data_IF_910005656807
#
_entry.id   IF_910005656807
#
_cell.length_a   1.000
_cell.length_b   1.000
_cell.length_c   1.000
_cell.angle_alpha   90.00
_cell.angle_beta   90.00
_cell.angle_gamma   90.00
#
_symmetry.space_group_name_H-M   'P 1'
#
loop_
_entity.id
_entity.type
_entity.pdbx_description
1 polymer ?
#
# COMPACT_ATOMS: atom_id res chain seq x y z
N UNK A 1 -17.43 13.23 -16.00
CA UNK A 1 -16.15 13.02 -14.66
C UNK A 1 -16.98 13.92 -13.18
N UNK A 2 -17.37 13.39 -12.92
CA UNK A 2 -18.80 13.80 -11.54
C UNK A 2 -17.96 14.97 -10.78
N UNK A 3 -18.94 16.17 -10.66
CA UNK A 3 -18.28 17.52 -9.80
C UNK A 3 -17.93 16.99 -8.40
N UNK A 4 -18.65 16.07 -7.74
CA UNK A 4 -17.75 15.04 -6.92
C UNK A 4 -16.78 14.67 -6.61
N UNK A 5 -16.33 14.05 -7.57
CA UNK A 5 -15.08 13.37 -7.83
C UNK A 5 -13.60 14.69 -8.28
N UNK A 6 -14.06 15.32 -8.82
CA UNK A 6 -13.41 16.30 -8.92
C UNK A 6 -12.98 17.37 -7.57
N UNK A 7 -14.06 17.68 -6.94
CA UNK A 7 -13.86 18.09 -5.65
C UNK A 7 -13.27 17.06 -4.65
N UNK A 8 -13.30 16.02 -4.36
CA UNK A 8 -12.26 15.27 -3.81
C UNK A 8 -10.83 15.01 -4.61
N UNK A 9 -10.50 15.19 -5.20
CA UNK A 9 -9.25 15.49 -6.16
C UNK A 9 -8.46 16.48 -5.74
N UNK A 10 -9.03 17.42 -5.73
CA UNK A 10 -8.43 18.67 -5.30
C UNK A 10 -8.34 18.62 -3.76
N UNK A 11 -9.16 18.55 -3.07
CA UNK A 11 -9.21 18.05 -1.34
C UNK A 11 -8.17 17.20 -1.24
N UNK A 12 -7.69 16.06 -2.04
CA UNK A 12 -6.49 15.02 -2.02
C UNK A 12 -5.35 16.13 -2.18
N UNK A 13 -5.23 16.74 -3.25
CA UNK A 13 -4.15 17.03 -3.78
C UNK A 13 -3.35 18.37 -3.27
N UNK A 14 -4.24 19.17 -2.28
CA UNK A 14 -3.95 20.15 -1.09
C UNK A 14 -3.93 19.23 -0.15
N UNK A 15 -4.61 18.55 0.51
CA UNK A 15 -3.89 17.54 2.11
C UNK A 15 -2.33 17.18 1.51
N UNK A 16 -2.26 16.64 0.18
CA UNK A 16 -0.63 16.47 -0.41
C UNK A 16 0.25 17.68 0.20
N UNK A 17 -0.27 18.81 -0.35
CA UNK A 17 0.71 19.55 -0.63
C UNK A 17 1.21 20.19 1.40
N UNK A 18 -0.26 20.14 1.97
CA UNK A 18 -0.28 20.31 3.14
C UNK A 18 1.09 19.45 3.56
N UNK A 19 0.57 18.32 3.69
CA UNK A 19 1.17 17.00 4.20
C UNK A 19 3.21 17.17 3.87
N UNK A 20 3.44 17.41 3.08
CA UNK A 20 4.31 17.71 2.38
C UNK A 20 5.34 18.93 3.13
N UNK A 21 5.04 20.18 3.10
CA UNK A 21 4.82 21.12 3.79
C UNK A 21 5.44 20.84 5.33
N UNK A 22 4.67 19.95 5.78
CA UNK A 22 4.27 20.01 6.95
C UNK A 22 5.62 18.68 7.48
N UNK A 23 6.18 18.14 6.76
CA UNK A 23 7.41 17.22 6.58
C UNK A 23 8.48 18.33 6.64
N UNK A 24 8.69 19.32 6.12
CA UNK A 24 9.52 19.76 5.93
C UNK A 24 9.66 21.14 7.24
N UNK A 25 8.37 21.05 7.99
CA UNK A 25 9.18 22.01 9.14
C UNK A 25 9.46 21.01 10.09
N UNK A 26 10.04 19.97 10.14
CA UNK A 26 10.61 18.87 10.91
C UNK A 26 12.24 19.37 11.04
N UNK A 27 12.42 19.48 9.39
CA UNK A 27 14.06 20.14 9.26
C UNK A 27 14.26 21.64 9.39
N UNK A 28 13.39 22.12 8.89
CA UNK A 28 13.19 24.06 9.64
C UNK A 28 13.17 23.71 10.71
N UNK A 29 12.29 23.28 11.45
CA UNK A 29 12.86 23.31 13.17
C UNK A 29 13.65 22.52 13.80
N UNK A 30 14.75 21.66 13.39
CA UNK A 30 16.09 21.18 13.49
C UNK A 30 17.26 22.34 12.98
N UNK A 31 16.84 23.02 11.88
CA UNK A 31 17.67 23.72 11.56
C UNK A 31 17.78 25.47 12.45
N UNK A 32 16.56 25.69 12.56
CA UNK A 32 16.49 27.01 13.63
C UNK A 32 17.13 26.77 14.95
N UNK A 33 16.93 25.06 15.01
CA UNK A 33 17.63 24.91 16.97
C UNK A 33 18.94 24.58 16.73
N UNK A 34 19.52 24.15 15.55
CA UNK A 34 20.87 24.13 15.68
C UNK A 34 21.82 25.84 15.50
N UNK A 35 20.97 26.64 14.87
CA UNK A 35 21.50 28.28 14.64
C UNK A 35 21.28 28.35 15.81
N UNK A 36 20.46 28.62 16.95
CA UNK A 36 20.29 28.93 18.06
C UNK A 36 21.38 28.06 19.12
N UNK A 37 21.58 26.77 19.08
CA UNK A 37 22.10 26.91 20.01
C UNK A 37 23.93 26.79 19.61
N UNK A 38 24.26 26.91 18.36
CA UNK A 38 25.63 27.62 17.86
C UNK A 38 25.62 29.21 18.03
N UNK A 39 24.86 29.79 18.51
CA UNK A 39 24.62 31.13 19.34
C UNK A 39 24.33 32.07 18.12
N UNK A 40 23.74 32.24 17.26
CA UNK A 40 23.69 32.67 15.95
C UNK A 40 22.71 34.16 16.15
N UNK A 41 21.68 33.84 16.77
CA UNK A 41 20.84 34.53 17.46
C UNK A 41 20.90 35.11 18.35
N UNK A 42 21.86 34.98 19.28
CA UNK A 42 22.22 35.83 20.89
C UNK A 42 22.62 34.57 21.26
N UNK A 43 23.39 34.99 22.36
CA UNK A 43 23.74 34.10 23.70
C UNK A 43 22.60 33.70 24.53
N UNK A 44 22.54 32.50 24.37
CA UNK A 44 21.52 31.55 25.44
C UNK A 44 22.67 30.63 26.56
N UNK A 45 21.92 30.61 27.58
CA UNK A 45 22.18 29.62 28.94
C UNK A 45 22.86 28.18 28.02
N UNK A 46 24.13 27.59 28.97
CA UNK A 46 24.55 26.67 28.66
C UNK A 46 23.07 25.25 28.84
N UNK A 47 22.13 25.14 29.44
CA UNK A 47 20.86 24.34 29.22
C UNK A 47 20.36 24.83 28.03
N UNK A 48 20.48 25.77 27.84
CA UNK A 48 19.87 26.11 26.24
C UNK A 48 20.23 25.74 25.13
N UNK A 49 21.80 25.73 24.88
CA UNK A 49 22.84 25.13 24.37
C UNK A 49 22.72 23.89 23.97
N UNK A 50 22.51 22.81 24.84
CA UNK A 50 22.42 21.91 25.24
C UNK A 50 20.88 21.20 24.83
N UNK A 51 20.09 21.76 25.56
CA UNK A 51 18.92 21.27 24.62
C UNK A 51 18.38 21.44 23.35
N UNK A 52 19.02 23.06 22.86
CA UNK A 52 18.85 22.92 21.09
C UNK A 52 19.01 22.10 20.26
N UNK A 53 21.03 21.59 20.64
CA UNK A 53 21.48 20.48 20.30
C UNK A 53 20.58 18.82 19.78
N UNK A 54 20.47 18.58 21.25
CA UNK A 54 19.12 17.66 21.56
C UNK A 54 17.76 17.16 21.04
N UNK A 55 17.36 18.38 20.86
CA UNK A 55 15.93 18.27 20.20
C UNK A 55 16.13 18.93 18.61
N UNK A 56 16.99 19.60 18.22
CA UNK A 56 17.59 19.41 16.93
C UNK A 56 18.04 18.39 15.89
N UNK A 57 18.59 17.72 16.79
CA UNK A 57 18.81 16.13 16.44
C UNK A 57 18.24 15.30 15.97
N UNK A 58 17.16 15.34 17.60
CA UNK A 58 15.79 14.72 17.09
C UNK A 58 14.94 14.66 16.16
N UNK A 59 14.77 15.87 15.39
CA UNK A 59 13.65 16.70 14.33
C UNK A 59 14.57 16.51 13.59
N UNK A 60 15.84 16.50 13.55
CA UNK A 60 16.73 16.19 11.83
C UNK A 60 16.44 14.58 11.88
N UNK A 61 16.31 14.00 12.94
CA UNK A 61 16.44 12.29 12.84
C UNK A 61 15.11 11.53 12.00
N UNK A 62 14.05 12.50 12.84
CA UNK A 62 12.66 12.42 12.31
C UNK A 62 11.99 12.31 10.63
N UNK A 63 12.75 13.55 10.40
CA UNK A 63 12.74 14.00 9.13
C UNK A 63 13.53 13.20 8.21
N UNK A 64 14.87 12.75 8.37
CA UNK A 64 15.32 11.67 7.71
C UNK A 64 14.96 10.38 7.68
N UNK A 65 14.28 10.22 8.75
CA UNK A 65 13.23 8.49 8.69
C UNK A 65 12.19 8.57 7.66
N UNK A 66 11.39 10.19 7.95
CA UNK A 66 10.50 10.18 7.28
C UNK A 66 10.74 10.14 5.43
N UNK A 67 12.03 10.64 4.91
CA UNK A 67 12.39 11.18 3.86
C UNK A 67 12.71 9.44 2.88
N UNK A 68 13.75 8.81 4.21
CA UNK A 68 13.99 7.60 3.50
C UNK A 68 12.56 6.25 3.40
N UNK A 69 11.73 7.03 4.16
CA UNK A 69 10.81 5.93 4.17
C UNK A 69 9.68 6.07 2.63
N UNK A 70 9.75 7.36 2.48
CA UNK A 70 9.07 8.06 1.20
C UNK A 70 10.02 7.28 -0.15
N UNK A 71 11.37 7.27 0.23
CA UNK A 71 12.33 6.71 -0.63
C UNK A 71 12.04 5.09 -1.07
N UNK A 72 11.62 4.27 0.28
CA UNK A 72 11.56 3.09 0.04
C UNK A 72 10.19 2.56 -0.59
N UNK A 73 8.87 3.61 -0.30
CA UNK A 73 7.84 3.25 -1.37
C UNK A 73 8.01 3.49 -2.45
N UNK A 74 8.69 4.16 -3.08
CA UNK A 74 9.05 5.01 -4.15
C UNK A 74 9.67 3.52 -5.02
N UNK A 75 10.67 3.10 -4.45
CA UNK A 75 11.46 2.09 -4.89
C UNK A 75 10.91 0.64 -4.86
N UNK A 76 9.72 0.65 -3.99
CA UNK A 76 8.75 -0.60 -3.81
C UNK A 76 7.70 -0.49 -5.12
N UNK A 77 7.15 0.87 -5.48
CA UNK A 77 6.68 1.52 -6.38
C UNK A 77 6.79 0.81 -7.77
N UNK A 78 7.79 1.22 -8.08
CA UNK A 78 9.03 0.86 -9.46
C UNK A 78 9.35 -0.66 -9.46
N UNK A 79 9.66 -1.17 -8.09
CA UNK A 79 9.94 -2.79 -8.26
C UNK A 79 8.82 -3.55 -9.15
N UNK A 80 7.29 -3.05 -8.47
CA UNK A 80 6.14 -4.01 -8.17
C UNK A 80 5.69 -3.43 -9.99
N UNK A 81 5.58 -2.66 -10.04
CA UNK A 81 5.18 -1.90 -11.50
C UNK A 81 6.00 -2.85 -12.79
N UNK A 82 7.20 -2.73 -12.48
CA UNK A 82 7.90 -3.65 -13.72
C UNK A 82 7.69 -5.08 -13.89
N UNK A 83 7.15 -5.73 -12.95
CA UNK A 83 6.21 -6.72 -12.73
C UNK A 83 4.97 -7.33 -13.06
N UNK A 84 4.35 -5.94 -13.08
CA UNK A 84 2.73 -6.24 -13.54
C UNK A 84 2.73 -7.06 -14.71
N UNK A 85 1.86 -8.07 -14.23
CA UNK A 85 1.42 -8.99 -15.40
C UNK A 85 0.02 -8.37 -16.20
N UNK A 86 -0.43 -8.80 -17.16
CA UNK A 86 -1.74 -8.28 -17.86
C UNK A 86 -2.67 -9.75 -17.23
N UNK A 87 -3.40 -9.19 -16.03
CA UNK A 87 -4.46 -10.45 -15.62
C UNK A 87 -5.77 -10.27 -16.75
N UNK A 88 -6.03 -9.52 -17.59
CA UNK A 88 -7.36 -9.54 -18.43
C UNK A 88 -6.92 -10.83 -19.03
N UNK A 89 -5.29 -10.03 -19.82
CA UNK A 89 -4.59 -11.26 -20.50
C UNK A 89 -4.76 -12.79 -20.08
N UNK A 90 -4.85 -13.01 -18.97
CA UNK A 90 -4.37 -14.31 -18.25
C UNK A 90 -6.01 -14.68 -18.27
N UNK A 91 -6.71 -14.05 -17.88
CA UNK A 91 -8.17 -14.76 -17.60
C UNK A 91 -8.79 -14.95 -18.92
N UNK A 92 -8.60 -14.33 -19.86
CA UNK A 92 -9.11 -14.36 -21.31
C UNK A 92 -10.30 -15.68 -21.93
N UNK A 93 -9.56 -16.59 -21.38
CA UNK A 93 -10.38 -17.80 -21.76
C UNK A 93 -10.74 -18.71 -20.77
N UNK A 94 -10.70 -18.18 -19.46
CA UNK A 94 -11.43 -18.90 -17.99
C UNK A 94 -13.01 -18.70 -18.47
N UNK A 95 -13.49 -19.72 -18.00
CA UNK A 95 -14.79 -19.61 -17.46
C UNK A 95 -15.24 -18.84 -16.61
N UNK A 96 -16.20 -17.98 -16.23
CA UNK A 96 -16.40 -17.63 -15.37
C UNK A 96 -17.95 -17.58 -15.04
N UNK A 97 -18.47 -17.98 -13.61
CA UNK A 97 -19.48 -18.19 -13.15
C UNK A 97 -20.33 -17.00 -13.06
N UNK A 98 -21.65 -17.03 -12.73
CA UNK A 98 -22.52 -15.67 -12.54
C UNK A 98 -21.99 -14.58 -12.22
N UNK A 99 -21.33 -14.57 -10.74
CA UNK A 99 -21.09 -13.79 -9.70
C UNK A 99 -19.17 -13.49 -9.85
N UNK A 100 -18.56 -13.97 -10.72
CA UNK A 100 -17.83 -13.61 -11.11
C UNK A 100 -17.33 -12.57 -11.90
N UNK A 101 -18.42 -13.36 -13.05
CA UNK A 101 -18.84 -12.32 -14.78
C UNK A 101 -19.42 -10.91 -13.92
N UNK A 102 -20.15 -10.89 -12.59
CA UNK A 102 -20.57 -9.64 -12.60
C UNK A 102 -19.54 -8.63 -12.24
N UNK A 103 -19.45 -9.45 -11.46
CA UNK A 103 -17.64 -8.28 -10.63
C UNK A 103 -16.90 -8.30 -11.61
N UNK A 104 -16.61 -8.98 -12.58
CA UNK A 104 -15.17 -8.47 -13.45
C UNK A 104 -15.95 -7.00 -14.07
N UNK A 105 -17.33 -7.53 -14.82
CA UNK A 105 -18.07 -6.76 -16.11
C UNK A 105 -18.47 -4.98 -15.01
N UNK A 106 -18.11 -4.92 -13.61
CA UNK A 106 -18.72 -3.74 -12.76
C UNK A 106 -16.88 -3.32 -12.73
N UNK A 107 -15.58 -3.90 -12.25
CA UNK A 107 -14.87 -3.56 -12.42
C UNK A 107 -14.38 -3.03 -13.75
N UNK A 108 -14.80 -3.26 -14.71
CA UNK A 108 -14.03 -2.93 -15.99
C UNK A 108 -14.43 -1.90 -16.25
N UNK A 109 -16.40 -1.63 -15.66
CA UNK A 109 -17.06 -0.37 -16.31
C UNK A 109 -16.75 0.70 -15.33
N UNK A 110 -16.48 0.43 -14.02
CA UNK A 110 -16.79 1.63 -13.06
C UNK A 110 -15.31 1.63 -12.92
N UNK A 111 -14.48 0.86 -12.81
CA UNK A 111 -13.28 0.50 -12.18
C UNK A 111 -11.83 0.37 -12.81
N UNK A 112 -12.11 0.59 -14.22
CA UNK A 112 -11.08 0.12 -15.47
C UNK A 112 -9.87 1.01 -15.30
N UNK A 113 -9.67 2.47 -13.96
CA UNK A 113 -8.46 2.95 -13.80
C UNK A 113 -7.63 1.93 -13.12
N UNK A 114 -8.30 1.14 -11.97
CA UNK A 114 -7.45 0.42 -11.26
C UNK A 114 -7.08 -1.04 -11.78
N UNK A 115 -7.19 -1.16 -13.40
CA UNK A 115 -6.59 -1.84 -13.54
C UNK A 115 -4.85 -2.59 -13.70
N UNK A 116 -4.56 -1.17 -13.98
CA UNK A 116 -3.04 -1.55 -13.34
C UNK A 116 -2.78 -1.58 -11.90
N UNK A 117 -3.32 -1.32 -10.63
CA UNK A 117 -3.31 -2.07 -9.65
C UNK A 117 -3.73 -2.91 -9.29
N UNK A 118 -4.85 -4.00 -10.29
CA UNK A 118 -4.96 -5.42 -10.27
C UNK A 118 -3.52 -5.99 -10.72
N UNK A 119 -3.80 -5.37 -11.65
CA UNK A 119 -2.19 -6.39 -12.36
C UNK A 119 -1.19 -6.23 -11.82
N UNK A 120 -0.78 -5.24 -11.04
CA UNK A 120 0.08 -5.57 -9.79
C UNK A 120 0.20 -6.26 -8.59
N UNK A 121 -0.93 -6.00 -7.93
CA UNK A 121 -1.19 -6.75 -7.21
C UNK A 121 -0.72 -8.15 -7.32
N UNK A 122 -1.72 -8.77 -8.23
CA UNK A 122 -2.27 -9.74 -8.74
C UNK A 122 -0.54 -11.06 -8.95
N UNK A 123 0.30 -9.95 -9.79
CA UNK A 123 1.86 -10.23 -9.66
C UNK A 123 2.29 -10.62 -8.41
N UNK A 124 2.57 -9.14 -7.58
CA UNK A 124 3.25 -9.34 -6.12
C UNK A 124 2.76 -10.38 -5.65
N UNK A 125 1.23 -10.74 -5.20
CA UNK A 125 0.50 -12.13 -4.61
C UNK A 125 1.32 -13.39 -4.98
N UNK A 126 1.13 -13.80 -6.13
CA UNK A 126 1.78 -14.97 -6.84
C UNK A 126 3.71 -15.14 -6.44
N UNK A 127 4.06 -13.50 -6.22
CA UNK A 127 5.21 -14.02 -5.87
C UNK A 127 5.75 -13.88 -4.42
N UNK A 128 4.75 -13.72 -4.00
CA UNK A 128 4.76 -13.58 -2.40
C UNK A 128 3.80 -15.14 -2.31
N UNK A 129 3.39 -15.92 -2.82
CA UNK A 129 3.01 -17.43 -2.58
C UNK A 129 4.13 -18.24 -2.99
N UNK A 130 4.76 -17.85 -4.37
CA UNK A 130 5.77 -18.61 -4.48
C UNK A 130 7.02 -18.78 -3.96
N UNK A 131 7.11 -17.70 -3.00
CA UNK A 131 7.96 -18.16 -2.08
C UNK A 131 7.45 -18.35 -0.74
N UNK A 132 6.57 -18.23 -0.50
CA UNK A 132 5.75 -19.42 0.44
C UNK A 132 5.83 -20.78 0.88
N UNK A 133 5.81 -21.32 -0.69
CA UNK A 133 5.50 -22.60 -1.25
C UNK A 133 6.89 -23.11 -1.70
N UNK A 134 7.91 -22.62 -1.82
CA UNK A 134 9.49 -22.72 -2.34
C UNK A 134 8.92 -23.46 -3.69
N UNK A 135 8.31 -23.43 -4.58
CA UNK A 135 7.76 -23.84 -5.51
C UNK A 135 7.20 -22.57 -7.24
N UNK A 136 7.10 -23.06 -8.69
CA UNK A 136 6.89 -22.21 -9.05
C UNK A 136 5.55 -22.71 -9.29
N UNK A 137 4.36 -21.80 -8.75
CA UNK A 137 3.21 -22.24 -8.95
C UNK A 137 2.53 -21.02 -9.49
N UNK A 138 1.27 -21.99 -10.47
CA UNK A 138 -0.43 -20.92 -11.02
C UNK A 138 -0.96 -20.92 -10.27
N UNK A 139 -1.81 -19.39 -10.07
CA UNK A 139 -2.37 -19.15 -8.87
C UNK A 139 -3.58 -18.83 -10.18
N UNK A 140 -3.54 -18.80 -11.43
CA UNK A 140 -5.12 -19.01 -11.56
C UNK A 140 -6.31 -19.05 -11.39
N UNK A 141 -6.72 -18.70 -10.53
CA UNK A 141 -8.01 -19.05 -10.01
C UNK A 141 -8.71 -17.48 -10.37
N UNK A 142 -9.88 -17.76 -11.08
CA UNK A 142 -11.21 -16.65 -11.23
C UNK A 142 -11.55 -16.55 -9.76
N UNK A 143 -11.75 -16.85 -9.04
CA UNK A 143 -12.10 -16.93 -7.51
C UNK A 143 -11.37 -15.74 -7.26
N UNK A 144 -9.78 -16.18 -7.12
CA UNK A 144 -8.91 -14.99 -6.36
C UNK A 144 -8.87 -14.23 -7.01
N UNK A 145 -8.71 -13.74 -8.53
CA UNK A 145 -8.86 -12.80 -8.95
C UNK A 145 -10.14 -12.23 -8.79
N UNK A 146 -11.75 -12.49 -8.46
CA UNK A 146 -12.55 -11.73 -8.31
C UNK A 146 -12.86 -11.04 -6.78
N UNK A 147 -12.07 -11.88 -6.04
CA UNK A 147 -11.80 -11.51 -4.28
C UNK A 147 -11.04 -10.36 -4.28
N UNK A 148 -9.90 -10.01 -5.59
CA UNK A 148 -8.83 -8.77 -5.45
C UNK A 148 -9.36 -7.49 -6.11
N UNK A 149 -10.62 -7.95 -7.35
CA UNK A 149 -11.73 -7.18 -8.04
C UNK A 149 -12.21 -6.76 -6.47
N UNK A 150 -13.09 -7.47 -5.88
CA UNK A 150 -13.71 -6.66 -4.56
C UNK A 150 -13.25 -6.01 -3.56
N UNK A 151 -11.82 -6.47 -3.47
CA UNK A 151 -11.00 -5.68 -2.18
C UNK A 151 -10.76 -4.15 -2.76
N UNK A 152 -10.47 -3.81 -4.04
CA UNK A 152 -10.31 -2.78 -4.91
C UNK A 152 -11.29 -1.57 -4.57
N UNK A 153 -12.74 -3.00 -5.07
CA UNK A 153 -13.95 -2.13 -5.19
C UNK A 153 -14.25 -1.14 -3.80
N UNK A 154 -14.16 -2.76 -3.11
CA UNK A 154 -14.40 -1.65 -1.31
C UNK A 154 -13.60 -1.14 -0.70
N UNK A 155 -12.54 -1.68 -0.85
CA UNK A 155 -11.24 -0.28 -0.89
C UNK A 155 -11.68 1.34 -0.90
N UNK A 156 -11.93 1.13 -2.46
CA UNK A 156 -12.58 2.57 -2.87
C UNK A 156 -13.66 3.54 -2.12
N UNK A 157 -14.78 2.13 -1.94
CA UNK A 157 -16.02 2.92 -1.30
C UNK A 157 -15.80 3.28 0.11
N UNK A 158 -14.61 2.62 1.17
CA UNK A 158 -14.59 3.02 2.31
C UNK A 158 -13.66 3.95 2.34
N UNK A 159 -12.51 4.11 1.45
CA UNK A 159 -11.48 4.46 1.82
C UNK A 159 -11.03 6.15 1.09
N UNK A 160 -12.27 6.20 -0.15
CA UNK A 160 -12.20 7.00 -0.83
C UNK A 160 -10.80 7.09 -2.47
N UNK A 161 -9.86 5.48 -2.01
CA UNK A 161 -9.04 5.65 -2.89
C UNK A 161 -8.46 3.81 -2.77
N UNK A 162 -7.62 3.31 -3.37
CA UNK A 162 -6.93 1.87 -3.24
C UNK A 162 -5.31 2.15 -2.89
N UNK A 163 -4.80 1.64 -1.78
CA UNK A 163 -3.72 1.89 -1.43
C UNK A 163 -2.98 0.40 -1.56
N UNK A 164 -2.54 0.14 -2.80
CA UNK A 164 -1.92 -0.60 -3.29
C UNK A 164 -0.69 -1.56 -2.45
N UNK A 165 0.10 -0.18 -2.31
CA UNK A 165 1.01 -1.01 -1.35
C UNK A 165 1.49 -0.75 -0.29
N UNK A 166 0.09 -0.51 0.79
CA UNK A 166 -0.49 -0.76 2.10
C UNK A 166 -0.60 -2.25 1.67
N UNK A 167 -1.46 -2.33 1.00
CA UNK A 167 -2.26 -4.06 0.74
C UNK A 167 -1.11 -5.12 0.32
N UNK A 168 0.13 -4.85 -0.33
CA UNK A 168 0.97 -5.44 -0.62
C UNK A 168 1.84 -5.48 1.08
N UNK A 169 2.22 -4.94 1.54
CA UNK A 169 2.61 -4.87 2.68
C UNK A 169 2.22 -5.92 3.87
N UNK A 170 0.51 -5.33 3.82
CA UNK A 170 -0.49 -6.36 4.78
C UNK A 170 -0.20 -8.09 4.20
N UNK A 171 -0.19 -8.12 2.93
CA UNK A 171 0.18 -9.35 2.39
C UNK A 171 1.23 -10.04 3.04
N UNK A 172 2.27 -9.29 2.68
CA UNK A 172 3.46 -10.13 3.02
C UNK A 172 3.73 -10.22 5.00
N UNK A 173 2.93 -9.37 5.61
CA UNK A 173 3.22 -8.82 7.35
C UNK A 173 1.78 -9.91 7.76
N UNK A 174 0.75 -10.26 7.16
CA UNK A 174 0.11 -11.67 7.39
C UNK A 174 0.51 -12.61 8.40
N UNK A 175 1.56 -13.49 7.29
CA UNK A 175 2.88 -14.14 8.15
C UNK A 175 3.86 -14.21 8.99
N UNK A 176 3.74 -12.86 9.81
CA UNK A 176 4.78 -11.84 10.40
C UNK A 176 3.63 -11.37 11.76
N UNK A 177 4.15 -12.14 12.85
CA UNK A 177 3.74 -11.66 14.25
C UNK A 177 3.26 -10.44 14.41
N UNK A 178 3.37 -9.38 13.72
CA UNK A 178 3.39 -7.70 14.42
C UNK A 178 2.68 -6.89 13.16
N UNK A 179 1.34 -7.25 13.86
CA UNK A 179 0.07 -6.15 12.86
C UNK A 179 -0.58 -5.70 13.99
N UNK A 180 -0.27 -4.03 13.92
CA UNK A 180 -0.49 -3.33 15.07
C UNK A 180 -2.64 -3.72 15.52
N UNK A 181 -2.79 -3.65 16.66
CA UNK A 181 -4.21 -3.69 16.77
C UNK A 181 -5.34 -2.77 15.94
N UNK A 182 -4.64 -1.38 16.32
CA UNK A 182 -5.06 0.05 16.03
C UNK A 182 -5.47 -0.03 14.12
N UNK A 183 -4.37 -0.73 13.53
CA UNK A 183 -4.18 -0.43 11.72
C UNK A 183 -5.06 -2.09 11.74
N UNK A 184 -4.97 -2.61 12.35
CA UNK A 184 -6.01 -3.96 12.04
C UNK A 184 -7.26 -3.33 11.82
N UNK A 185 -7.96 -2.23 12.78
CA UNK A 185 -9.22 -1.78 12.92
C UNK A 185 -9.95 -1.15 11.77
N UNK A 186 -8.56 0.18 11.61
CA UNK A 186 -8.70 0.72 10.61
C UNK A 186 -8.65 0.73 9.06
N UNK A 187 -8.25 -0.80 8.77
CA UNK A 187 -7.85 -1.57 7.39
C UNK A 187 -8.46 -2.30 7.54
N UNK A 188 -9.60 -2.85 8.23
CA UNK A 188 -10.18 -4.10 8.45
C UNK A 188 -10.35 -4.93 7.46
N UNK A 189 -11.19 -4.10 6.33
CA UNK A 189 -11.59 -4.92 5.22
C UNK A 189 -10.59 -5.06 3.91
N UNK A 190 -9.55 -4.67 3.73
CA UNK A 190 -8.00 -5.03 3.20
C UNK A 190 -7.92 -6.30 3.86
N UNK A 191 -7.74 -6.42 5.82
CA UNK A 191 -7.46 -7.66 6.33
C UNK A 191 -8.28 -8.86 5.88
N UNK A 192 -9.52 -8.46 5.83
CA UNK A 192 -10.48 -9.74 5.56
C UNK A 192 -10.32 -10.20 4.04
N UNK A 193 -10.26 -9.49 3.15
CA UNK A 193 -10.08 -9.93 1.90
C UNK A 193 -8.70 -10.65 1.22
N UNK A 194 -7.77 -9.95 2.21
CA UNK A 194 -6.39 -10.27 1.54
C UNK A 194 -6.58 -11.90 2.74
N UNK A 195 -6.99 -12.02 3.80
CA UNK A 195 -7.20 -13.55 4.41
C UNK A 195 -8.10 -14.45 3.53
N UNK A 196 -8.91 -13.84 3.17
CA UNK A 196 -9.76 -14.76 2.18
C UNK A 196 -9.75 -14.95 0.43
N UNK A 197 -8.56 -14.34 0.42
CA UNK A 197 -6.96 -14.74 -1.40
C UNK A 197 -6.84 -15.47 -0.90
N UNK A 198 -5.72 -15.36 0.05
CA UNK A 198 -4.48 -16.17 0.82
C UNK A 198 -5.49 -18.08 1.28
N UNK A 199 -6.81 -17.89 1.97
CA UNK A 199 -7.52 -18.65 1.80
C UNK A 199 -7.72 -19.66 0.66
N UNK A 200 -8.64 -18.91 -0.53
CA UNK A 200 -9.19 -19.32 -1.58
C UNK A 200 -7.22 -19.94 -2.55
N UNK A 201 -6.57 -18.96 -2.57
CA UNK A 201 -5.41 -19.52 -3.31
C UNK A 201 -4.64 -20.74 -2.38
N UNK A 202 -4.70 -20.97 -1.65
CA UNK A 202 -4.14 -22.21 -0.60
C UNK A 202 -5.01 -23.21 -0.90
N UNK A 203 -6.00 -23.20 -0.94
CA UNK A 203 -6.98 -24.64 -1.78
C UNK A 203 -7.16 -24.75 -2.83
N UNK A 204 -7.06 -23.62 -3.78
CA UNK A 204 -6.79 -23.93 -5.19
C UNK A 204 -5.41 -25.02 -5.70
N UNK A 205 -4.43 -24.13 -4.60
CA UNK A 205 -3.03 -24.67 -4.68
C UNK A 205 -2.87 -26.30 -4.56
N UNK A 206 -3.40 -26.63 -3.54
CA UNK A 206 -3.45 -27.53 -3.03
C UNK A 206 -4.49 -28.83 -4.12
N UNK A 207 -5.72 -28.45 -4.35
CA UNK A 207 -6.16 -29.35 -5.37
C UNK A 207 -5.41 -29.55 -6.73
N UNK A 208 -4.76 -28.76 -7.07
CA UNK A 208 -4.27 -28.50 -8.41
C UNK A 208 -2.61 -29.06 -8.18
N UNK A 209 -2.29 -29.15 -7.33
CA UNK A 209 -0.66 -29.57 -7.09
C UNK A 209 -0.71 -30.80 -6.10
N UNK A 210 -1.42 -31.17 -5.48
CA UNK A 210 -1.36 -32.11 -4.32
C UNK A 210 -2.49 -32.93 -4.43
N UNK A 211 -3.75 -32.94 -4.46
CA UNK A 211 -4.99 -33.45 -4.82
C UNK A 211 -4.62 -34.88 -5.95
N UNK A 212 -4.22 -33.62 -7.24
CA UNK A 212 -4.19 -34.78 -8.46
C UNK A 212 -2.78 -35.75 -8.60
N UNK A 213 -3.50 -36.76 -8.00
CA UNK A 213 -3.02 -37.89 -7.97
C UNK A 213 -3.60 -39.20 -8.96
#
# INVERSE_FOLDING_TARGET
>A
MDEKAKKSFKKDTIFNIFGFIFIFLFLIIGVILFLTAAKVFGNINKGGVISSYIFGSIFTIIFILIIVKIFLIIRAENKYAKKAVDVNKIFAECKFNDEEREINNLFLEEYSKEISSLNIYFAAFAEIEQKHYKKDLDINSPKVRMLMQKMIIDGIKEFGYFDLYLVIDFSKSLNKKFIWKGDFKKYKTYFDYIRQIYHTADDYIYEKNFLKK
#
